data_IF_928887168281
#
_entry.id   IF_928887168281
#
_cell.length_a   1.000
_cell.length_b   1.000
_cell.length_c   1.000
_cell.angle_alpha   90.00
_cell.angle_beta   90.00
_cell.angle_gamma   90.00
#
_symmetry.space_group_name_H-M   'P 1'
#
loop_
_entity.id
_entity.type
_entity.pdbx_description
1 polymer ?
#
# COMPACT_ATOMS: atom_id res chain seq x y z
N UNK A 1 -5.10 -8.87 2.77
CA UNK A 1 -5.08 -10.09 2.22
C UNK A 1 -3.93 -11.13 1.78
N UNK A 2 -2.58 -10.05 1.25
CA UNK A 2 -1.81 -10.27 0.98
C UNK A 2 -0.29 -10.68 2.13
N UNK A 3 -0.55 -9.73 3.25
CA UNK A 3 0.00 -10.35 4.34
C UNK A 3 0.07 -11.38 5.18
N UNK A 4 -1.11 -11.84 5.09
CA UNK A 4 -2.09 -12.73 5.31
C UNK A 4 -1.37 -13.77 4.99
N UNK A 5 -0.92 -14.07 4.24
CA UNK A 5 0.04 -15.39 3.25
C UNK A 5 1.29 -15.64 3.98
N UNK A 6 1.70 -14.32 3.69
CA UNK A 6 3.15 -14.49 4.65
C UNK A 6 3.23 -14.79 5.98
N UNK A 7 2.20 -14.48 6.66
CA UNK A 7 2.25 -14.67 8.23
C UNK A 7 1.46 -16.68 8.45
N UNK A 8 0.97 -16.94 7.67
CA UNK A 8 0.27 -18.12 7.85
C UNK A 8 1.35 -19.28 6.69
N UNK A 9 2.13 -18.78 6.23
CA UNK A 9 3.15 -19.55 5.23
C UNK A 9 3.62 -20.87 6.06
N UNK A 10 3.99 -20.13 7.65
CA UNK A 10 4.62 -21.83 7.87
C UNK A 10 3.72 -23.17 8.45
N UNK A 11 2.47 -22.75 8.92
CA UNK A 11 1.58 -23.23 9.14
C UNK A 11 0.71 -23.64 7.83
N UNK A 12 0.85 -23.16 6.72
CA UNK A 12 0.62 -23.69 5.24
C UNK A 12 1.23 -24.93 4.98
N UNK A 13 2.52 -24.60 4.81
CA UNK A 13 3.54 -25.63 4.44
C UNK A 13 3.39 -26.94 4.81
N UNK A 14 3.14 -26.79 6.26
CA UNK A 14 3.09 -28.23 7.51
C UNK A 14 1.54 -28.64 7.77
N UNK A 15 0.24 -28.16 6.45
CA UNK A 15 -0.19 -28.81 6.56
C UNK A 15 -0.20 -29.05 4.90
N UNK A 16 0.43 -28.23 4.38
CA UNK A 16 0.36 -28.86 2.54
C UNK A 16 1.42 -30.44 2.41
N UNK A 17 2.09 -29.97 3.63
CA UNK A 17 2.91 -31.74 3.57
C UNK A 17 2.12 -33.19 3.80
N UNK A 18 0.78 -33.18 4.56
CA UNK A 18 0.18 -33.97 4.93
C UNK A 18 -0.89 -34.73 3.58
N UNK A 19 -1.04 -33.39 2.48
CA UNK A 19 -1.80 -33.83 1.73
C UNK A 19 -1.31 -33.88 0.07
N UNK A 20 -1.02 -35.61 -0.03
CA UNK A 20 -0.11 -35.81 -1.50
C UNK A 20 -0.90 -35.65 -2.64
N UNK A 21 -2.19 -36.11 -2.70
CA UNK A 21 -3.08 -36.16 -3.83
C UNK A 21 -3.54 -35.39 -4.78
N UNK A 22 -3.49 -33.97 -4.14
CA UNK A 22 -4.32 -32.82 -4.70
C UNK A 22 -3.31 -31.63 -5.61
N UNK A 23 -3.73 -32.13 -6.81
CA UNK A 23 -3.14 -31.11 -8.02
C UNK A 23 -2.65 -29.17 -7.33
N UNK A 24 -4.40 -29.01 -6.96
CA UNK A 24 -3.71 -27.31 -6.91
C UNK A 24 -3.06 -27.48 -5.37
N UNK A 25 -2.94 -28.15 -4.31
CA UNK A 25 -2.41 -27.82 -3.42
C UNK A 25 -0.65 -28.24 -3.32
N UNK A 26 -0.31 -29.17 -4.59
CA UNK A 26 0.86 -29.04 -5.10
C UNK A 26 1.27 -27.61 -5.69
N UNK A 27 0.69 -27.01 -6.35
CA UNK A 27 0.73 -25.63 -7.27
C UNK A 27 1.02 -25.05 -5.69
N UNK A 28 0.03 -24.70 -4.64
CA UNK A 28 0.17 -23.67 -4.04
C UNK A 28 1.53 -23.92 -3.10
N UNK A 29 1.94 -25.06 -2.67
CA UNK A 29 3.25 -25.47 -2.21
C UNK A 29 4.50 -25.13 -2.99
N UNK A 30 4.39 -25.49 -4.26
CA UNK A 30 5.17 -24.73 -4.90
C UNK A 30 5.46 -23.17 -5.32
N UNK A 31 4.51 -22.44 -5.15
CA UNK A 31 4.32 -21.35 -4.74
C UNK A 31 5.40 -21.02 -3.70
N UNK A 32 4.70 -21.49 -2.37
CA UNK A 32 5.51 -21.22 -1.83
C UNK A 32 6.77 -21.29 -0.77
N UNK A 33 7.38 -22.64 -1.94
CA UNK A 33 8.44 -22.59 -1.92
C UNK A 33 9.63 -21.44 -2.37
N UNK A 34 8.98 -21.06 -3.42
CA UNK A 34 9.83 -19.53 -4.41
C UNK A 34 9.70 -18.53 -3.55
N UNK A 35 11.07 -17.93 -3.41
CA UNK A 35 11.37 -16.91 -2.39
C UNK A 35 10.71 -15.35 -2.84
N UNK A 36 10.86 -15.42 -4.31
CA UNK A 36 10.04 -14.12 -5.12
C UNK A 36 8.99 -14.23 -5.00
N UNK A 37 8.30 -15.25 -4.38
CA UNK A 37 6.26 -15.44 -4.44
C UNK A 37 6.43 -14.64 -3.16
N UNK A 38 7.01 -14.92 -1.78
CA UNK A 38 7.17 -15.36 -0.72
C UNK A 38 7.54 -13.65 -0.16
N UNK A 39 8.41 -12.86 -0.95
CA UNK A 39 9.05 -11.38 -1.01
C UNK A 39 8.16 -10.47 -1.52
N UNK A 40 7.58 -11.33 -2.49
CA UNK A 40 6.11 -10.06 -3.16
C UNK A 40 5.45 -10.30 -2.45
N UNK A 41 4.33 -11.18 -1.64
CA UNK A 41 3.58 -11.34 -0.69
C UNK A 41 3.60 -10.64 0.78
N UNK A 42 5.19 -10.67 0.99
CA UNK A 42 5.68 -9.85 2.11
C UNK A 42 5.82 -8.30 2.17
N UNK A 43 6.39 -7.87 0.71
CA UNK A 43 6.23 -6.61 0.47
C UNK A 43 4.56 -5.98 -0.14
N UNK A 44 3.94 -6.74 -0.58
CA UNK A 44 2.34 -5.83 -0.67
C UNK A 44 1.75 -6.05 0.60
N UNK A 45 1.83 -7.06 1.85
CA UNK A 45 1.70 -6.89 2.85
C UNK A 45 2.01 -5.82 3.90
N UNK A 46 2.99 -5.54 3.82
CA UNK A 46 3.72 -3.94 4.11
C UNK A 46 2.89 -3.08 3.48
N UNK A 47 2.99 -3.00 2.05
CA UNK A 47 2.09 -1.91 1.47
C UNK A 47 0.49 -1.62 1.64
N UNK A 48 0.09 -3.14 1.89
CA UNK A 48 -1.13 -2.74 2.30
C UNK A 48 -1.34 -2.00 3.93
N UNK A 49 -0.59 -2.66 4.81
CA UNK A 49 -0.78 -2.23 6.16
C UNK A 49 -0.18 -0.68 6.21
N UNK A 50 0.46 -0.19 5.84
CA UNK A 50 1.03 1.06 5.90
C UNK A 50 0.88 1.95 5.23
N UNK A 51 0.18 1.92 3.87
CA UNK A 51 -0.57 2.68 2.93
C UNK A 51 -2.16 2.27 2.39
N UNK A 52 -2.35 1.33 1.95
CA UNK A 52 -3.66 1.15 1.27
C UNK A 52 -4.58 1.42 2.10
N UNK A 53 -4.26 0.27 3.41
CA UNK A 53 -5.13 0.02 4.60
C UNK A 53 -5.80 1.48 4.76
N UNK A 54 -4.49 2.35 5.34
CA UNK A 54 -4.49 3.34 6.21
C UNK A 54 -5.19 4.37 5.17
N UNK A 55 -5.23 4.41 4.23
CA UNK A 55 -5.77 5.48 3.33
C UNK A 55 -7.00 5.04 3.02
N UNK A 56 -7.40 3.56 2.97
CA UNK A 56 -9.31 3.54 3.04
C UNK A 56 -9.74 4.02 3.88
N UNK A 57 -9.01 3.57 5.56
CA UNK A 57 -9.74 4.54 6.67
C UNK A 57 -9.66 5.27 6.38
N UNK A 58 -8.91 6.57 5.99
CA UNK A 58 -8.79 7.72 6.36
C UNK A 58 -9.97 8.26 5.50
N UNK A 59 -10.02 7.96 3.80
CA UNK A 59 -11.27 8.54 3.07
C UNK A 59 -12.27 7.89 3.53
N UNK A 60 -12.82 6.75 3.97
CA UNK A 60 -14.13 6.53 5.00
C UNK A 60 -14.53 6.99 6.27
N UNK A 61 -13.61 7.88 6.34
CA UNK A 61 -13.83 8.83 7.59
C UNK A 61 -14.83 9.84 7.22
N UNK A 62 -15.95 9.97 7.32
CA UNK A 62 -16.67 11.28 7.77
C UNK A 62 -16.66 12.65 7.49
N UNK A 63 -15.36 12.56 8.62
CA UNK A 63 -14.62 14.04 8.76
C UNK A 63 -13.49 14.51 7.93
N UNK A 64 -13.41 13.95 6.74
CA UNK A 64 -12.26 14.28 5.63
C UNK A 64 -13.03 14.79 4.54
N UNK A 65 -12.59 15.73 4.31
CA UNK A 65 -13.13 16.46 3.16
C UNK A 65 -12.55 16.38 2.17
N UNK A 66 -13.41 16.26 0.87
CA UNK A 66 -12.86 16.34 -0.58
C UNK A 66 -11.80 16.78 -0.65
N UNK A 67 -11.36 18.25 -0.27
CA UNK A 67 -10.47 19.43 -0.74
C UNK A 67 -9.07 19.27 0.19
N UNK A 68 -9.19 18.52 1.28
CA UNK A 68 -7.93 18.02 2.02
C UNK A 68 -7.20 16.65 1.67
N UNK A 69 -7.81 16.17 0.36
CA UNK A 69 -7.45 15.03 0.24
C UNK A 69 -6.25 14.90 -1.33
N UNK A 70 -6.63 16.57 -1.75
CA UNK A 70 -5.56 17.18 -2.10
C UNK A 70 -3.74 16.57 -1.47
N UNK A 71 -3.92 17.17 -0.21
CA UNK A 71 -2.85 17.89 0.60
C UNK A 71 -2.46 15.98 1.21
N UNK A 72 -3.53 15.53 1.49
CA UNK A 72 -3.02 14.05 1.65
C UNK A 72 -2.61 12.99 0.09
N UNK A 73 -2.83 13.55 -0.96
CA UNK A 73 -1.89 12.87 -1.82
C UNK A 73 -0.64 13.30 -2.02
N UNK A 74 -0.87 14.48 -1.78
CA UNK A 74 0.68 14.78 -1.95
C UNK A 74 1.26 14.66 -0.59
N UNK A 75 1.18 14.32 0.34
CA UNK A 75 1.88 13.89 1.46
C UNK A 75 2.31 11.92 1.09
N UNK A 76 0.95 11.83 0.41
CA UNK A 76 1.34 10.01 -0.05
C UNK A 76 2.73 10.05 -0.72
N UNK A 77 2.63 11.09 -1.88
CA UNK A 77 3.95 11.09 -3.15
C UNK A 77 5.18 11.44 -2.17
N UNK A 78 4.79 12.15 -1.05
CA UNK A 78 6.63 12.18 -0.41
C UNK A 78 6.96 11.08 0.27
N UNK A 79 6.18 10.58 0.90
CA UNK A 79 6.15 9.47 1.47
C UNK A 79 6.66 8.24 0.72
N UNK A 80 6.24 7.75 -0.48
CA UNK A 80 6.46 6.74 -1.55
C UNK A 80 8.04 7.23 -1.85
N UNK A 81 8.23 8.63 -2.16
CA UNK A 81 9.71 8.85 -2.75
C UNK A 81 10.35 8.71 -2.00
N UNK A 82 10.05 8.54 -0.54
CA UNK A 82 11.34 8.55 0.80
C UNK A 82 11.66 7.77 1.14
N UNK A 83 10.70 6.96 0.93
CA UNK A 83 10.40 5.09 0.88
C UNK A 83 11.55 4.74 -0.15
N UNK A 84 11.49 4.94 -1.37
CA UNK A 84 12.79 4.36 -2.54
C UNK A 84 13.68 4.95 -1.60
N UNK A 85 14.23 5.68 -1.17
CA UNK A 85 15.39 6.30 -0.41
C UNK A 85 15.99 5.05 1.02
N UNK A 86 15.05 5.07 1.25
CA UNK A 86 14.83 4.16 2.69
C UNK A 86 14.34 2.87 2.96
N UNK A 87 14.36 2.20 2.24
CA UNK A 87 13.66 1.22 2.23
C UNK A 87 13.56 -0.03 2.90
N UNK A 88 14.98 -0.20 3.63
CA UNK A 88 15.03 -0.70 4.65
C UNK A 88 14.24 -0.18 6.12
N UNK A 89 14.30 1.08 6.27
CA UNK A 89 13.30 1.65 6.98
C UNK A 89 12.33 1.23 7.41
N UNK A 90 11.51 1.42 6.14
CA UNK A 90 10.37 1.17 5.99
C UNK A 90 10.01 -0.29 5.96
N UNK A 91 10.45 -1.08 6.02
CA UNK A 91 10.40 -2.55 6.10
C UNK A 91 10.13 -2.62 7.72
N UNK A 92 11.05 -2.27 8.35
CA UNK A 92 10.46 -1.89 9.91
C UNK A 92 9.75 -1.09 10.74
N UNK A 93 8.71 -0.78 9.64
CA UNK A 93 7.79 0.07 10.03
C UNK A 93 8.15 1.66 10.64
N UNK A 94 9.31 2.04 10.35
CA UNK A 94 9.62 3.50 11.68
C UNK A 94 9.39 4.65 10.66
N UNK A 95 8.41 4.21 9.68
CA UNK A 95 8.31 5.64 8.67
C UNK A 95 6.58 5.40 8.23
N UNK A 96 5.76 6.15 8.93
CA UNK A 96 4.31 6.04 8.92
C UNK A 96 3.63 7.27 8.69
N UNK A 97 2.91 7.19 7.50
CA UNK A 97 2.19 8.70 6.98
C UNK A 97 1.41 9.59 8.30
N UNK A 98 1.27 10.21 8.19
CA UNK A 98 0.75 11.46 9.67
C UNK A 98 -0.83 10.80 10.02
N UNK A 99 -1.24 10.69 8.81
CA UNK A 99 -2.79 9.98 9.35
C UNK A 99 -2.88 8.72 9.33
N UNK A 100 -1.82 7.63 9.81
CA UNK A 100 -2.14 6.70 10.08
C UNK A 100 -2.22 6.06 12.11
N UNK A 101 -3.04 5.30 12.11
CA UNK A 101 -3.55 5.34 13.49
C UNK A 101 -2.29 4.18 14.00
N UNK A 102 -0.78 4.71 14.49
CA UNK A 102 -0.17 4.14 14.47
C UNK A 102 0.26 2.77 15.64
N UNK A 103 -0.89 3.33 16.72
CA UNK A 103 -1.36 2.87 18.00
C UNK A 103 -2.17 1.16 17.42
N UNK A 104 -3.22 1.31 16.56
CA UNK A 104 -3.77 0.50 15.44
C UNK A 104 -3.06 -0.71 15.14
N UNK A 105 -1.84 -0.03 14.23
CA UNK A 105 -0.93 -0.86 13.19
C UNK A 105 -0.35 -1.97 14.18
N UNK A 106 0.88 -1.16 15.30
CA UNK A 106 1.34 -1.84 16.04
C UNK A 106 1.09 -2.81 16.97
N UNK A 107 -0.13 -2.76 17.36
CA UNK A 107 -1.31 -3.88 17.65
C UNK A 107 -1.56 -5.14 16.54
N UNK A 108 -1.37 -5.50 15.69
CA UNK A 108 -1.60 -6.13 14.35
C UNK A 108 -0.77 -6.95 14.32
N UNK A 109 -1.00 -8.49 14.41
CA UNK A 109 -0.15 -9.75 15.23
C UNK A 109 0.72 -9.71 12.98
N UNK A 110 -0.25 -9.49 12.30
CA UNK A 110 0.70 -9.29 10.60
C UNK A 110 1.27 -8.97 10.70
N UNK A 111 1.01 -7.56 11.09
CA UNK A 111 2.05 -6.35 10.96
C UNK A 111 3.98 -6.47 11.80
N UNK A 112 3.46 -7.49 12.74
CA UNK A 112 4.16 -8.00 13.50
C UNK A 112 5.37 -8.71 12.73
N UNK A 113 4.55 -9.44 12.25
CA UNK A 113 5.10 -11.05 11.21
C UNK A 113 6.09 -10.08 10.23
N UNK A 114 5.27 -9.28 9.76
CA UNK A 114 5.74 -8.66 8.40
C UNK A 114 6.96 -7.77 8.98
N UNK A 115 7.14 -6.98 9.70
CA UNK A 115 8.47 -6.40 10.28
C UNK A 115 9.38 -7.25 10.55
N UNK A 116 9.66 -8.89 10.90
CA UNK A 116 10.26 -9.54 11.02
C UNK A 116 11.57 -9.64 10.30
N UNK A 117 12.87 -9.80 10.26
CA UNK A 117 13.72 -10.47 9.59
C UNK A 117 13.32 -11.51 8.58
N UNK A 118 13.81 -11.05 7.75
CA UNK A 118 13.85 -12.72 7.07
C UNK A 118 14.81 -12.45 6.00
N UNK A 119 15.56 -13.90 5.44
CA UNK A 119 16.16 -14.69 4.97
C UNK A 119 16.70 -13.78 3.56
N UNK A 120 15.41 -13.28 2.73
CA UNK A 120 15.13 -13.29 1.84
C UNK A 120 14.86 -11.42 1.62
N UNK A 121 15.22 -10.63 2.84
CA UNK A 121 14.37 -9.39 2.42
C UNK A 121 15.08 -8.82 1.43
N UNK A 122 16.17 -8.66 0.55
CA UNK A 122 17.03 -8.37 0.17
C UNK A 122 15.47 -8.27 -1.81
N UNK A 123 15.04 -9.19 -1.29
CA UNK A 123 14.25 -9.49 -2.63
C UNK A 123 12.95 -8.76 -2.48
N UNK A 124 12.61 -8.39 -1.38
CA UNK A 124 11.27 -8.15 -0.37
C UNK A 124 11.03 -6.37 -1.01
N UNK A 125 12.96 -6.33 -0.42
CA UNK A 125 13.11 -4.77 -0.77
C UNK A 125 12.99 -4.11 -2.79
N UNK A 126 13.71 -5.24 -3.35
CA UNK A 126 13.56 -5.60 -4.97
C UNK A 126 12.25 -5.16 -5.41
N UNK A 127 11.10 -6.20 -4.77
CA UNK A 127 10.04 -5.90 -4.97
C UNK A 127 8.88 -4.53 -4.25
N UNK A 128 9.36 -4.33 -3.08
CA UNK A 128 8.83 -2.99 -2.79
C UNK A 128 9.40 -1.80 -3.55
N UNK A 129 10.38 -1.58 -4.42
CA UNK A 129 10.61 -0.69 -5.35
C UNK A 129 9.91 -0.68 -6.65
N UNK A 130 9.19 -1.87 -6.89
CA UNK A 130 8.87 -2.13 -8.32
C UNK A 130 7.67 -1.73 -8.06
N UNK A 131 7.04 -2.02 -6.67
CA UNK A 131 5.38 -1.61 -6.45
C UNK A 131 5.45 -0.03 -6.53
N UNK A 132 6.79 0.73 -5.18
CA UNK A 132 6.53 2.08 -5.12
C UNK A 132 6.40 2.91 -6.65
N UNK A 133 7.32 2.68 -7.40
CA UNK A 133 8.13 3.16 -8.93
C UNK A 133 5.76 2.90 -9.14
N UNK A 134 5.34 1.80 -9.36
CA UNK A 134 3.85 1.85 -9.72
C UNK A 134 2.98 3.01 -9.35
N UNK A 135 3.25 2.57 -7.50
CA UNK A 135 1.92 3.70 -7.12
C UNK A 135 2.77 5.27 -7.34
N UNK A 136 3.69 5.67 -7.41
CA UNK A 136 3.89 6.95 -7.69
C UNK A 136 3.44 7.07 -9.05
N UNK A 137 3.91 7.00 -10.01
CA UNK A 137 3.28 6.84 -11.31
C UNK A 137 1.79 7.06 -11.08
N UNK A 138 0.78 6.10 -10.52
CA UNK A 138 -0.84 6.41 -10.35
C UNK A 138 -0.77 7.57 -9.41
N UNK A 139 -0.44 8.14 -8.33
CA UNK A 139 -0.59 9.03 -7.76
C UNK A 139 -0.23 10.74 -8.49
N UNK A 140 0.55 10.35 -9.29
CA UNK A 140 1.42 11.73 -9.87
C UNK A 140 0.46 11.80 -11.16
N UNK A 141 -0.31 10.67 -11.73
CA UNK A 141 -1.40 11.14 -12.72
C UNK A 141 -2.99 11.38 -12.10
N UNK A 142 -3.61 10.47 -11.04
CA UNK A 142 -4.38 11.20 -10.35
C UNK A 142 -4.15 12.78 -10.15
N UNK A 143 -3.37 12.98 -9.07
CA UNK A 143 -3.01 14.69 -8.97
C UNK A 143 -2.97 15.53 -10.38
N UNK A 144 -3.01 14.58 -11.38
CA UNK A 144 -2.96 15.96 -12.32
C UNK A 144 -4.08 15.70 -13.01
N UNK A 145 -4.96 14.95 -12.88
CA UNK A 145 -6.12 14.79 -13.06
C UNK A 145 -7.05 15.42 -12.76
N UNK A 146 -6.65 15.19 -10.79
CA UNK A 146 -7.56 16.40 -9.95
C UNK A 146 -6.77 18.07 -10.19
N UNK A 147 -5.98 18.56 -10.10
CA UNK A 147 -5.83 19.93 -11.34
C UNK A 147 -6.34 20.36 -12.32
N UNK A 148 -6.89 19.47 -13.12
CA UNK A 148 -6.66 19.92 -14.15
C UNK A 148 -9.07 19.93 -14.08
N UNK A 149 -9.78 19.01 -13.27
CA UNK A 149 -10.79 19.11 -12.73
C UNK A 149 -11.18 20.64 -12.16
N UNK A 150 -10.23 21.06 -11.03
CA UNK A 150 -10.43 21.98 -10.54
C UNK A 150 -10.21 23.29 -11.42
N UNK A 151 -9.15 23.11 -12.14
CA UNK A 151 -9.24 24.22 -13.16
C UNK A 151 -10.29 24.33 -13.67
N UNK A 152 -10.70 23.51 -14.58
CA UNK A 152 -11.98 23.65 -15.45
C UNK A 152 -13.15 23.86 -14.81
N UNK A 153 -13.28 23.75 -13.54
CA UNK A 153 -14.45 23.83 -12.80
C UNK A 153 -14.56 25.21 -11.89
N UNK A 154 -13.12 26.13 -11.87
CA UNK A 154 -13.15 27.73 -11.41
C UNK A 154 -13.58 28.37 -12.80
N UNK A 155 -12.69 27.87 -14.00
CA UNK A 155 -13.35 28.47 -15.43
C UNK A 155 -14.89 28.45 -15.59
N UNK A 156 -15.64 27.65 -15.51
CA UNK A 156 -17.05 26.91 -15.59
C UNK A 156 -17.82 27.94 -14.43
N UNK A 157 -17.35 27.89 -13.04
CA UNK A 157 -17.53 28.68 -12.32
C UNK A 157 -17.74 30.06 -12.30
N UNK A 158 -16.43 30.10 -12.34
CA UNK A 158 -16.15 31.61 -13.00
C UNK A 158 -17.28 32.45 -14.38
N UNK A 159 -17.56 31.83 -15.30
CA UNK A 159 -18.46 31.74 -16.40
C UNK A 159 -19.84 31.88 -16.45
N UNK A 160 -20.77 31.71 -15.28
CA UNK A 160 -21.88 31.73 -14.43
C UNK A 160 -21.96 33.01 -13.74
N UNK A 161 -20.97 32.93 -12.71
CA UNK A 161 -20.81 34.30 -12.06
C UNK A 161 -21.10 35.76 -13.20
N UNK A 162 -20.45 35.74 -14.16
CA UNK A 162 -20.72 36.92 -15.49
C UNK A 162 -22.18 37.01 -15.89
N UNK A 163 -22.41 35.50 -16.07
CA UNK A 163 -24.40 35.44 -16.58
C UNK A 163 -25.24 35.93 -15.91
N UNK A 164 -25.41 36.04 -14.38
CA UNK A 164 -26.21 36.57 -13.68
C UNK A 164 -25.52 38.21 -13.12
N UNK A 165 -25.33 39.32 -14.02
CA UNK A 165 -25.37 40.13 -13.80
C UNK A 165 -25.11 40.78 -15.21
N UNK A 166 -26.85 41.07 -15.89
CA UNK A 166 -26.99 41.40 -16.81
C UNK A 166 -28.70 41.40 -16.99
#
# INVERSE_FOLDING_TARGET
MQGSFFFIKEKQCSFLELEHSNRLLKAVKHDLSIAEYVAGCKALGLLSELVTVSLWEMIENENVHITDSFTIYQELVQYLENFMENSKAFMKGNYVLSFVKVAKLKSSPIFAALTKDWEHDAKVVACLQVYACFVSTVSATIQRLSSRAVVVWKYQVCDRKNTRIS
#
